data_IF_279076727664
#
_entry.id   IF_279076727664
#
_cell.length_a   1.000
_cell.length_b   1.000
_cell.length_c   1.000
_cell.angle_alpha   90.00
_cell.angle_beta   90.00
_cell.angle_gamma   90.00
#
_symmetry.space_group_name_H-M   'P 1'
#
loop_
_entity.id
_entity.type
_entity.pdbx_description
1 polymer ?
#
# COMPACT_ATOMS: atom_id res chain seq x y z
N UNK A 1 26.24 -12.48 -7.90
CA UNK A 1 25.36 -13.50 -9.11
C UNK A 1 24.02 -13.13 -8.65
N UNK A 2 22.82 -12.90 -9.32
CA UNK A 2 21.32 -12.52 -8.96
C UNK A 2 20.65 -14.06 -9.32
N UNK A 3 20.27 -15.06 -8.76
CA UNK A 3 19.93 -16.36 -9.15
C UNK A 3 18.14 -16.10 -8.21
N UNK A 4 17.38 -16.16 -9.42
CA UNK A 4 16.03 -16.75 -8.93
C UNK A 4 15.47 -17.73 -7.69
N UNK A 5 14.84 -17.64 -6.94
CA UNK A 5 14.99 -18.42 -6.14
C UNK A 5 13.14 -19.16 -6.24
N UNK A 6 12.35 -18.33 -6.29
CA UNK A 6 10.36 -18.23 -6.39
C UNK A 6 10.15 -17.08 -7.01
N UNK A 7 9.29 -17.49 -8.03
CA UNK A 7 8.20 -16.92 -8.33
C UNK A 7 7.04 -17.00 -8.28
N UNK A 8 6.05 -16.81 -7.70
CA UNK A 8 4.52 -16.54 -7.83
C UNK A 8 3.91 -15.97 -8.58
N UNK A 9 3.07 -16.45 -9.53
CA UNK A 9 2.46 -15.20 -10.45
C UNK A 9 0.89 -14.65 -9.96
N UNK A 10 0.52 -15.40 -8.76
CA UNK A 10 -0.60 -15.12 -8.13
C UNK A 10 -0.70 -14.02 -7.40
N UNK A 11 0.35 -14.24 -6.32
CA UNK A 11 0.54 -13.54 -5.13
C UNK A 11 1.17 -11.89 -5.82
N UNK A 12 2.37 -12.37 -7.50
CA UNK A 12 2.96 -10.96 -7.76
C UNK A 12 4.12 -10.94 -6.90
N UNK A 13 4.77 -12.50 -6.28
CA UNK A 13 6.01 -12.12 -5.24
C UNK A 13 7.03 -12.96 -5.96
N UNK A 14 8.19 -12.06 -5.78
CA UNK A 14 9.43 -12.55 -6.75
C UNK A 14 10.94 -13.04 -5.56
N UNK A 15 11.25 -13.98 -5.61
CA UNK A 15 12.38 -14.05 -4.87
C UNK A 15 13.66 -14.18 -5.08
N UNK A 16 14.66 -13.65 -4.73
CA UNK A 16 15.79 -13.44 -5.58
C UNK A 16 16.95 -13.58 -4.32
N UNK A 17 18.02 -14.53 -4.59
CA UNK A 17 19.02 -14.62 -4.21
C UNK A 17 20.60 -13.82 -4.81
N UNK A 18 20.90 -12.57 -3.65
CA UNK A 18 22.07 -11.83 -4.57
C UNK A 18 23.14 -12.39 -3.48
N UNK A 19 24.21 -13.22 -4.43
CA UNK A 19 26.20 -13.60 -4.20
C UNK A 19 26.64 -12.69 -4.58
N UNK A 20 26.80 -11.22 -2.97
CA UNK A 20 27.75 -10.28 -3.33
C UNK A 20 29.38 -11.31 -4.08
N UNK A 21 30.36 -10.15 -3.81
CA UNK A 21 31.69 -10.58 -4.45
C UNK A 21 32.84 -10.85 -3.30
N UNK A 22 31.92 -10.56 -2.01
CA UNK A 22 32.43 -10.84 -0.92
C UNK A 22 32.35 -11.83 -0.31
N UNK A 23 31.26 -12.73 -0.56
CA UNK A 23 30.91 -13.84 -0.22
C UNK A 23 29.78 -13.56 0.46
N UNK A 24 28.95 -12.22 0.91
CA UNK A 24 27.62 -12.90 1.20
C UNK A 24 26.47 -12.61 0.99
N UNK A 25 25.84 -13.80 1.22
CA UNK A 25 23.99 -13.90 0.63
C UNK A 25 23.55 -12.87 1.31
N UNK A 26 22.13 -12.42 -0.17
CA UNK A 26 21.48 -11.94 0.13
C UNK A 26 19.97 -12.25 -0.40
N UNK A 27 18.94 -12.23 0.51
CA UNK A 27 17.54 -12.98 -0.12
C UNK A 27 16.90 -11.43 -0.17
N UNK A 28 16.26 -11.09 -1.57
CA UNK A 28 15.54 -10.34 -1.84
C UNK A 28 14.07 -10.44 -2.05
N UNK A 29 13.00 -10.00 -1.61
CA UNK A 29 11.79 -9.97 -1.96
C UNK A 29 11.21 -9.34 -2.25
N UNK A 30 11.09 -9.25 -3.38
CA UNK A 30 9.95 -8.15 -4.63
C UNK A 30 8.30 -8.71 -4.50
N UNK A 31 7.93 -7.33 -4.31
CA UNK A 31 6.09 -7.66 -4.26
C UNK A 31 5.46 -6.55 -5.07
N UNK A 32 4.87 -7.08 -6.42
CA UNK A 32 4.58 -6.19 -7.19
C UNK A 32 2.23 -6.04 -6.70
N UNK A 33 2.05 -4.70 -6.90
CA UNK A 33 1.35 -4.45 -6.70
C UNK A 33 0.54 -3.14 -7.73
N UNK A 34 0.59 -3.42 -8.38
CA UNK A 34 0.21 -2.65 -9.62
C UNK A 34 -1.15 -2.52 -10.13
N UNK A 35 -1.98 -3.66 -9.79
CA UNK A 35 -3.46 -4.04 -9.83
C UNK A 35 -4.16 -3.48 -8.57
N UNK A 36 -4.02 -3.29 -7.70
CA UNK A 36 -4.10 -2.79 -6.26
C UNK A 36 -3.74 -0.93 -7.02
N UNK A 37 -2.89 -0.49 -7.14
CA UNK A 37 -2.51 0.76 -7.28
C UNK A 37 -3.77 1.44 -8.12
N UNK A 38 -3.78 0.39 -9.24
CA UNK A 38 -4.78 0.93 -10.39
C UNK A 38 -6.23 0.90 -10.01
N UNK A 39 -6.88 -0.28 -8.91
CA UNK A 39 -7.91 -0.40 -8.79
C UNK A 39 -8.15 1.08 -7.73
N UNK A 40 -7.46 1.68 -6.79
CA UNK A 40 -7.51 2.43 -6.14
C UNK A 40 -7.47 4.36 -6.86
N UNK A 41 -6.77 4.04 -7.94
CA UNK A 41 -7.10 5.15 -8.82
C UNK A 41 -8.00 5.52 -9.05
N UNK A 42 -9.05 4.62 -9.81
CA UNK A 42 -10.10 4.11 -10.41
C UNK A 42 -11.43 4.53 -9.35
N UNK A 43 -11.10 3.98 -7.92
CA UNK A 43 -11.78 4.71 -6.91
C UNK A 43 -12.12 6.11 -6.65
N UNK A 44 -10.95 6.45 -6.62
CA UNK A 44 -10.42 8.03 -6.59
C UNK A 44 -10.50 9.12 -7.48
N UNK A 45 -10.68 8.75 -9.05
CA UNK A 45 -11.33 9.67 -9.90
C UNK A 45 -12.98 8.78 -10.21
N UNK A 46 -12.99 7.92 -9.51
CA UNK A 46 -15.19 8.31 -9.22
C UNK A 46 -15.30 8.92 -8.31
N UNK A 47 -14.57 9.52 -7.02
CA UNK A 47 -14.79 10.09 -5.92
C UNK A 47 -15.76 11.14 -6.31
N UNK A 48 -16.51 11.40 -5.81
CA UNK A 48 -17.36 13.07 -5.60
C UNK A 48 -17.55 13.39 -4.49
N UNK A 49 -17.47 14.88 -4.15
CA UNK A 49 -17.30 15.56 -3.08
C UNK A 49 -18.82 15.63 -2.64
N UNK A 50 -19.38 15.14 -1.74
CA UNK A 50 -20.91 14.82 -0.88
C UNK A 50 -21.52 14.14 -1.63
N UNK A 51 -20.80 12.86 -2.52
CA UNK A 51 -21.90 11.70 -2.62
C UNK A 51 -21.96 10.70 -1.92
N UNK A 52 -21.66 10.75 -0.40
CA UNK A 52 -22.78 10.10 0.58
C UNK A 52 -23.76 10.78 1.48
N UNK A 53 -23.92 12.43 1.08
CA UNK A 53 -24.50 13.36 1.75
C UNK A 53 -26.25 12.83 1.73
N UNK A 54 -26.33 12.09 2.56
CA UNK A 54 -28.01 11.64 2.57
C UNK A 54 -28.07 9.88 2.40
N UNK A 55 -27.49 9.28 2.58
CA UNK A 55 -27.02 7.96 1.56
C UNK A 55 -27.11 6.98 3.27
N UNK A 56 -27.20 6.29 3.71
CA UNK A 56 -27.18 5.28 4.71
C UNK A 56 -25.73 4.68 4.56
N UNK A 57 -24.90 5.11 3.94
CA UNK A 57 -23.17 4.74 3.94
C UNK A 57 -22.47 6.01 4.46
N UNK A 58 -22.73 5.86 5.72
CA UNK A 58 -21.95 7.00 6.50
C UNK A 58 -20.31 6.57 6.62
N UNK A 59 -19.90 5.56 6.33
CA UNK A 59 -18.45 5.31 6.22
C UNK A 59 -17.79 5.31 4.92
N UNK A 60 -16.92 6.45 4.90
CA UNK A 60 -16.27 6.54 3.20
C UNK A 60 -14.69 5.36 3.37
N UNK A 61 -14.70 5.08 2.47
CA UNK A 61 -13.26 4.02 1.79
C UNK A 61 -12.28 5.18 1.43
N UNK A 62 -11.29 5.19 2.23
CA UNK A 62 -10.27 6.13 2.25
C UNK A 62 -8.84 5.58 1.98
N UNK A 63 -8.46 4.53 2.27
CA UNK A 63 -7.86 3.78 1.39
C UNK A 63 -7.38 2.15 1.33
N UNK A 64 -7.21 1.61 0.03
CA UNK A 64 -6.73 0.38 0.36
C UNK A 64 -5.37 -0.03 0.43
N UNK A 65 -4.36 -0.23 0.97
CA UNK A 65 -2.93 -0.46 1.75
C UNK A 65 -2.67 -2.08 1.34
N UNK A 66 -1.65 -2.51 0.54
CA UNK A 66 -0.98 -3.94 0.69
C UNK A 66 -0.58 -4.04 2.32
N UNK A 67 -0.87 -5.56 2.56
CA UNK A 67 -0.94 -6.19 4.01
C UNK A 67 0.38 -6.15 4.51
N UNK A 68 1.59 -5.97 3.64
CA UNK A 68 2.88 -5.90 4.28
C UNK A 68 2.88 -4.28 4.32
N UNK A 69 2.52 -3.71 4.20
CA UNK A 69 3.02 -2.02 3.93
C UNK A 69 1.88 -1.59 5.39
N UNK A 70 0.32 -2.21 5.51
CA UNK A 70 -0.09 -2.18 7.04
C UNK A 70 0.21 -2.51 8.17
N UNK A 71 1.07 -4.01 7.92
CA UNK A 71 1.38 -4.35 8.59
C UNK A 71 2.64 -3.53 9.64
N UNK A 72 3.85 -2.97 8.18
CA UNK A 72 5.03 -2.37 9.10
C UNK A 72 4.30 -0.75 9.06
N UNK A 73 3.25 -0.16 9.42
CA UNK A 73 2.74 0.93 9.42
C UNK A 73 2.19 0.91 11.04
N UNK A 74 1.74 -0.41 11.55
CA UNK A 74 1.01 -0.35 12.46
C UNK A 74 2.34 -1.19 13.74
N UNK A 75 3.37 -1.08 13.38
CA UNK A 75 4.20 -1.50 13.79
C UNK A 75 4.88 -0.45 14.31
N UNK A 76 4.99 0.90 13.39
CA UNK A 76 5.62 2.18 13.17
C UNK A 76 4.44 3.03 13.85
N UNK A 77 3.35 3.39 13.41
CA UNK A 77 2.13 4.11 14.44
C UNK A 77 1.43 3.65 14.81
N UNK A 78 1.25 2.34 15.80
CA UNK A 78 0.36 1.50 16.32
C UNK A 78 -1.01 1.32 15.10
N UNK A 79 -1.99 1.00 16.12
CA UNK A 79 -3.26 1.00 15.49
C UNK A 79 -4.02 2.63 14.61
N UNK A 80 -4.75 2.68 13.62
CA UNK A 80 -4.92 3.92 13.01
C UNK A 80 -5.87 4.87 14.62
N UNK A 81 -6.82 3.77 14.84
CA UNK A 81 -7.86 5.13 15.62
C UNK A 81 -6.64 5.42 16.43
N UNK A 82 -5.50 4.67 17.30
CA UNK A 82 -4.69 5.15 18.45
C UNK A 82 -3.69 6.44 17.95
N UNK A 83 -3.51 6.61 16.96
CA UNK A 83 -2.83 7.60 16.50
C UNK A 83 -2.96 7.84 15.01
N UNK A 84 -4.06 8.61 14.69
CA UNK A 84 -4.94 8.66 13.47
C UNK A 84 -3.84 10.24 12.48
N UNK A 85 -3.69 10.68 13.36
CA UNK A 85 -2.65 12.30 12.53
C UNK A 85 -1.41 11.85 11.89
N UNK A 86 -0.81 10.56 12.53
CA UNK A 86 0.67 10.03 11.48
C UNK A 86 0.03 8.93 10.40
N UNK A 87 -1.23 8.53 10.24
CA UNK A 87 -1.68 7.60 9.44
C UNK A 87 -2.06 8.55 8.34
N UNK A 88 -2.80 9.78 8.84
CA UNK A 88 -3.30 10.77 7.49
C UNK A 88 -2.03 11.41 7.20
N UNK A 89 -0.60 11.56 8.11
CA UNK A 89 0.05 12.66 7.11
C UNK A 89 0.84 11.43 6.22
N UNK A 90 1.06 10.32 6.81
CA UNK A 90 1.33 9.29 5.71
C UNK A 90 0.65 9.07 4.33
N UNK A 91 -0.46 8.92 4.70
CA UNK A 91 -1.35 9.22 3.47
C UNK A 91 -1.75 10.17 2.73
N UNK A 92 -1.44 11.22 2.73
CA UNK A 92 -0.86 12.54 2.19
C UNK A 92 0.17 12.79 1.75
N UNK A 93 1.30 12.33 2.20
CA UNK A 93 2.90 12.03 1.31
C UNK A 93 2.43 11.99 0.09
N UNK A 94 3.36 12.76 -0.71
CA UNK A 94 3.52 12.42 -2.48
C UNK A 94 3.44 10.90 -2.58
N UNK A 95 4.25 10.49 -2.27
CA UNK A 95 5.03 8.90 -2.07
C UNK A 95 3.57 7.92 -2.16
N UNK A 96 3.14 7.99 -0.85
CA UNK A 96 2.05 7.13 -0.68
C UNK A 96 -0.08 7.73 -1.07
N UNK A 97 0.65 8.98 -1.68
CA UNK A 97 -1.07 9.14 -2.47
C UNK A 97 -1.91 8.10 -3.06
N UNK A 98 -0.89 6.87 -3.79
CA UNK A 98 -1.52 6.34 -4.90
C UNK A 98 -1.98 5.17 -4.35
N UNK A 99 -1.91 5.05 -2.57
CA UNK A 99 -2.61 4.18 -1.55
C UNK A 99 -4.05 4.65 -1.32
N UNK A 100 -4.39 5.73 -1.85
CA UNK A 100 -5.92 6.49 -1.68
C UNK A 100 -7.18 6.23 -2.21
N UNK A 101 -8.22 5.87 -1.96
CA UNK A 101 -9.30 5.79 -2.74
C UNK A 101 -10.55 6.56 -2.76
N UNK A 102 -10.12 7.82 -2.12
CA UNK A 102 -11.35 9.30 -2.47
C UNK A 102 -10.43 10.61 -2.21
N UNK A 103 -10.57 11.47 -2.96
CA UNK A 103 -10.26 12.46 -3.02
C UNK A 103 -10.29 13.91 -1.78
N UNK A 104 -9.33 14.93 -2.09
CA UNK A 104 -9.43 15.85 -1.43
C UNK A 104 -7.59 15.52 -0.16
N UNK A 105 -7.90 16.20 1.30
CA UNK A 105 -7.15 15.92 2.26
C UNK A 105 -7.58 15.05 2.75
N UNK A 106 -7.11 14.33 3.92
CA UNK A 106 -7.40 13.61 4.43
C UNK A 106 -7.08 14.45 6.14
#
# INVERSE_FOLDING_TARGET
MKRVLSKDPVTGKELYLHQNADGTEVIEQTQHFDGLITLNKHMNDQWQKGQMRGTQKHMSHVAEIPNIVYAHLIEKFGKPADNPKAWKQWLNDSENKAFRTGGGNI
#
